data_IF_156567610740
#
_entry.id   IF_156567610740
#
_cell.length_a   1.000
_cell.length_b   1.000
_cell.length_c   1.000
_cell.angle_alpha   90.00
_cell.angle_beta   90.00
_cell.angle_gamma   90.00
#
_symmetry.space_group_name_H-M   'P 1'
#
loop_
_entity.id
_entity.type
_entity.pdbx_description
1 polymer ?
#
# COMPACT_ATOMS: atom_id res chain seq x y z
N UNK A 1 -9.81 -30.59 -3.05
CA UNK A 1 -10.68 -29.97 -2.13
C UNK A 1 -11.39 -28.95 -3.69
N UNK A 2 -12.51 -29.46 -3.88
CA UNK A 2 -13.33 -28.18 -4.95
C UNK A 2 -14.03 -27.45 -4.15
N UNK A 3 -13.94 -26.00 -5.37
CA UNK A 3 -14.24 -24.89 -5.37
C UNK A 3 -15.93 -24.73 -5.84
N UNK A 4 -16.45 -24.01 -5.30
CA UNK A 4 -18.37 -23.99 -5.93
C UNK A 4 -18.09 -23.32 -6.89
N UNK A 5 -16.60 -22.39 -7.01
CA UNK A 5 -16.54 -21.08 -8.05
C UNK A 5 -14.94 -20.99 -8.63
N UNK A 6 -14.85 -20.43 -9.61
CA UNK A 6 -13.13 -20.27 -9.77
C UNK A 6 -13.02 -18.84 -8.87
N UNK A 7 -11.94 -19.25 -8.74
CA UNK A 7 -10.86 -18.04 -7.81
C UNK A 7 -10.70 -17.18 -8.47
N UNK A 8 -10.79 -15.91 -7.91
CA UNK A 8 -10.02 -14.68 -8.46
C UNK A 8 -9.04 -14.42 -8.67
N UNK A 9 -8.08 -14.46 -9.97
CA UNK A 9 -6.41 -14.37 -10.19
C UNK A 9 -5.39 -13.45 -8.89
N UNK A 10 -4.80 -14.26 -8.87
CA UNK A 10 -3.84 -13.84 -7.69
C UNK A 10 -3.10 -12.11 -8.46
N UNK A 11 -3.23 -11.13 -7.71
CA UNK A 11 -2.52 -9.91 -8.67
C UNK A 11 -0.81 -10.05 -8.70
N UNK A 12 -0.27 -9.77 -9.53
CA UNK A 12 1.07 -9.96 -10.13
C UNK A 12 1.24 -8.68 -10.08
N UNK A 13 2.27 -8.13 -9.44
CA UNK A 13 3.26 -7.20 -9.91
C UNK A 13 4.15 -7.11 -11.06
N UNK A 14 5.08 -6.68 -12.00
CA UNK A 14 5.69 -6.82 -12.64
C UNK A 14 7.29 -6.16 -12.39
N UNK A 15 8.42 -7.26 -12.55
CA UNK A 15 9.67 -6.25 -11.77
C UNK A 15 10.41 -5.94 -12.67
N UNK A 16 11.22 -5.01 -12.13
CA UNK A 16 11.82 -4.41 -13.63
C UNK A 16 13.05 -5.42 -13.72
N UNK A 17 13.61 -5.56 -15.75
CA UNK A 17 14.39 -6.24 -16.20
C UNK A 17 14.07 -7.66 -16.13
N UNK A 18 13.04 -7.91 -15.96
CA UNK A 18 12.57 -9.89 -15.27
C UNK A 18 11.31 -10.17 -16.02
N UNK A 19 10.83 -11.28 -16.58
CA UNK A 19 9.50 -11.90 -16.80
C UNK A 19 9.19 -12.37 -15.97
N UNK A 20 9.70 -12.36 -14.68
CA UNK A 20 9.14 -13.05 -13.34
C UNK A 20 8.27 -11.79 -12.62
N UNK A 21 7.18 -12.12 -12.28
CA UNK A 21 5.99 -11.70 -11.34
C UNK A 21 6.27 -11.54 -9.61
N UNK A 22 5.96 -10.37 -9.28
CA UNK A 22 5.76 -10.89 -7.62
C UNK A 22 4.87 -10.82 -6.94
N UNK A 23 3.64 -11.92 -6.40
CA UNK A 23 2.55 -12.10 -6.14
C UNK A 23 2.23 -11.28 -4.98
N UNK A 24 1.13 -10.55 -5.20
CA UNK A 24 0.84 -9.56 -3.86
C UNK A 24 -0.33 -10.50 -2.51
N UNK A 25 0.10 -10.56 -1.59
CA UNK A 25 -0.58 -11.64 -0.71
C UNK A 25 -1.71 -10.44 -0.13
N UNK A 26 -1.61 -8.95 0.07
CA UNK A 26 -1.82 -8.01 1.42
C UNK A 26 -1.33 -6.79 1.15
N UNK A 27 -2.09 -5.81 1.38
CA UNK A 27 -1.27 -4.36 0.82
C UNK A 27 -1.64 -3.64 2.40
N UNK A 28 -0.35 -3.29 2.77
CA UNK A 28 -0.80 -2.80 4.40
C UNK A 28 -0.10 -1.43 4.34
N UNK A 29 -0.77 0.06 4.41
CA UNK A 29 -0.32 1.13 4.20
C UNK A 29 -0.10 1.79 5.32
N UNK A 30 1.03 2.87 5.81
CA UNK A 30 1.31 3.97 7.07
C UNK A 30 0.99 5.21 6.96
N UNK A 31 -0.24 5.76 7.96
CA UNK A 31 -0.71 6.84 8.07
C UNK A 31 0.03 7.48 8.84
N UNK A 32 0.70 8.72 8.58
CA UNK A 32 1.39 9.63 9.31
C UNK A 32 2.51 9.76 9.90
N UNK A 33 3.65 8.62 8.82
CA UNK A 33 4.98 8.47 8.71
C UNK A 33 5.81 9.24 8.03
N UNK A 34 5.43 10.48 7.67
CA UNK A 34 5.97 11.60 7.75
C UNK A 34 5.39 13.03 8.53
N UNK A 35 6.58 13.38 9.28
CA UNK A 35 6.66 14.25 10.11
C UNK A 35 6.13 15.30 9.91
N UNK A 36 6.68 16.00 8.44
CA UNK A 36 6.06 17.31 7.75
C UNK A 36 4.45 17.33 7.23
N UNK A 37 3.97 15.81 6.82
CA UNK A 37 2.49 15.38 6.60
C UNK A 37 2.52 15.55 7.46
N UNK A 38 2.08 14.96 8.57
CA UNK A 38 1.31 14.80 9.69
C UNK A 38 1.51 16.27 10.14
N UNK A 39 2.18 17.27 10.20
CA UNK A 39 2.03 19.40 10.39
C UNK A 39 0.81 19.78 9.65
N UNK A 40 0.76 19.10 7.82
CA UNK A 40 0.06 19.71 7.32
C UNK A 40 -1.47 19.27 7.30
N UNK A 41 -1.46 18.14 7.72
CA UNK A 41 -2.55 17.45 7.83
C UNK A 41 -3.13 18.21 9.58
N UNK A 42 -2.83 19.04 10.35
CA UNK A 42 -3.13 19.55 11.77
C UNK A 42 -2.43 18.64 12.57
N UNK A 43 -1.60 17.89 12.63
CA UNK A 43 -1.43 17.12 13.73
C UNK A 43 -0.11 17.07 14.35
N UNK A 44 0.32 16.90 15.64
CA UNK A 44 1.73 16.99 15.82
C UNK A 44 2.35 15.42 15.81
N UNK A 45 3.31 15.70 15.43
CA UNK A 45 4.14 14.57 14.51
C UNK A 45 5.37 14.00 15.90
N UNK A 46 5.35 14.53 16.74
CA UNK A 46 5.61 14.47 18.33
C UNK A 46 5.16 13.43 18.98
N UNK A 47 3.87 13.82 19.19
CA UNK A 47 2.57 13.05 19.96
C UNK A 47 1.80 11.73 19.18
N UNK A 48 2.08 11.27 18.44
CA UNK A 48 1.01 9.85 17.68
C UNK A 48 2.47 9.02 17.11
N UNK A 49 1.96 7.63 17.59
CA UNK A 49 2.50 6.85 16.06
C UNK A 49 1.77 6.73 15.16
N UNK A 50 2.63 6.17 14.15
CA UNK A 50 2.16 5.79 13.26
C UNK A 50 1.17 4.55 13.13
N UNK A 51 0.14 4.84 12.44
CA UNK A 51 -0.84 4.34 12.29
C UNK A 51 -0.96 2.78 10.74
N UNK A 52 -1.30 2.02 11.48
CA UNK A 52 -1.97 0.87 9.86
C UNK A 52 -3.49 0.80 9.27
N UNK A 53 -3.44 1.08 8.06
CA UNK A 53 -4.70 0.67 7.37
C UNK A 53 -4.44 -0.22 6.20
N UNK A 54 -5.15 -1.35 5.33
CA UNK A 54 -5.39 -2.22 4.46
C UNK A 54 -6.44 -1.52 2.99
N UNK A 55 -5.35 -1.99 2.05
CA UNK A 55 -6.40 -1.74 0.68
C UNK A 55 -6.68 -3.20 0.31
N UNK A 56 -7.45 -3.81 -0.54
CA UNK A 56 -7.37 -5.06 -1.00
C UNK A 56 -5.98 -5.20 -2.27
N UNK A 57 -5.62 -6.34 -2.74
CA UNK A 57 -4.54 -6.79 -2.92
C UNK A 57 -4.86 -6.12 -4.85
N UNK A 58 -6.47 -6.54 -5.05
CA UNK A 58 -7.45 -6.01 -6.39
C UNK A 58 -7.09 -4.43 -6.27
N UNK A 59 -6.49 -3.33 -5.34
CA UNK A 59 -6.87 -2.29 -5.74
C UNK A 59 -5.24 -1.48 -6.21
N UNK A 60 -4.65 -2.51 -6.34
CA UNK A 60 -3.12 -2.28 -6.96
C UNK A 60 -3.17 -2.47 -8.53
N UNK A 61 -3.06 -0.78 -9.00
CA UNK A 61 -3.20 -1.08 -10.65
C UNK A 61 -1.76 -0.01 -10.92
N UNK A 62 -1.46 -1.24 -12.17
CA UNK A 62 -0.45 -1.30 -13.13
C UNK A 62 -0.39 -0.81 -14.29
N UNK A 63 -1.59 -0.41 -14.88
CA UNK A 63 -2.18 0.24 -16.02
C UNK A 63 -1.74 2.15 -16.50
N UNK A 64 -1.54 2.51 -15.56
CA UNK A 64 -1.08 4.22 -15.29
C UNK A 64 -2.21 4.73 -16.00
N UNK A 65 -3.88 4.38 -15.80
CA UNK A 65 -4.58 4.86 -15.97
C UNK A 65 -5.91 4.69 -14.74
N UNK A 66 -5.90 5.58 -13.93
CA UNK A 66 -6.66 5.88 -12.96
C UNK A 66 -7.86 6.46 -12.78
N UNK A 67 -8.85 6.36 -13.35
CA UNK A 67 -10.35 6.69 -13.74
C UNK A 67 -10.75 7.30 -12.38
N UNK A 68 -11.16 8.22 -12.34
CA UNK A 68 -11.87 9.01 -11.31
C UNK A 68 -13.01 8.67 -10.41
N UNK A 69 -12.54 8.10 -9.25
CA UNK A 69 -13.57 7.35 -8.84
C UNK A 69 -15.26 7.92 -8.27
N UNK A 70 -16.20 6.95 -7.88
CA UNK A 70 -17.56 7.58 -7.67
C UNK A 70 -17.33 8.17 -5.62
N UNK A 71 -18.84 9.25 -5.81
CA UNK A 71 -18.81 9.46 -4.30
C UNK A 71 -18.14 10.31 -3.49
N UNK A 72 -17.02 10.80 -4.70
CA UNK A 72 -15.89 11.78 -4.15
C UNK A 72 -16.14 12.81 -5.00
N UNK A 73 -16.32 13.99 -4.53
CA UNK A 73 -14.98 15.56 -5.06
C UNK A 73 -13.89 15.94 -4.73
N UNK A 74 -13.41 15.22 -4.13
CA UNK A 74 -12.15 15.70 -3.09
C UNK A 74 -10.97 14.37 -3.28
N UNK A 75 -10.44 14.34 -4.35
CA UNK A 75 -9.93 13.15 -4.84
C UNK A 75 -8.10 13.74 -4.76
N UNK A 76 -7.48 12.97 -3.46
CA UNK A 76 -5.74 13.52 -3.05
C UNK A 76 -4.88 12.14 -3.75
N UNK A 77 -3.41 12.04 -4.10
CA UNK A 77 -2.47 11.45 -4.39
C UNK A 77 -1.92 11.86 -3.57
N UNK A 78 -0.80 10.79 -2.63
CA UNK A 78 0.08 10.87 -1.93
C UNK A 78 0.97 9.79 -2.65
N UNK A 79 2.08 10.15 -2.59
CA UNK A 79 3.52 9.28 -3.41
C UNK A 79 4.27 9.17 -2.17
N UNK A 80 4.21 7.29 -2.70
CA UNK A 80 4.83 6.57 -1.27
C UNK A 80 5.89 5.20 -1.88
N UNK A 81 6.73 5.08 -0.73
CA UNK A 81 7.74 4.30 -1.36
C UNK A 81 7.02 2.76 -0.45
N UNK A 82 7.11 1.70 -1.85
CA UNK A 82 6.33 0.35 -1.30
C UNK A 82 7.37 -0.10 -1.37
N UNK A 83 7.17 -0.63 -0.13
CA UNK A 83 7.94 -2.35 0.35
C UNK A 83 7.42 -3.43 0.35
N UNK A 84 8.07 -4.34 -0.70
CA UNK A 84 7.56 -5.88 -1.21
C UNK A 84 8.47 -6.77 -0.32
N UNK A 85 7.81 -7.36 0.35
CA UNK A 85 8.11 -8.34 1.35
C UNK A 85 8.45 -9.53 0.58
N UNK A 86 9.41 -9.91 0.37
CA UNK A 86 10.13 -11.98 0.05
C UNK A 86 9.83 -12.88 1.30
N UNK A 87 10.01 -12.14 2.49
CA UNK A 87 9.61 -13.25 3.67
C UNK A 87 9.07 -12.44 4.63
N UNK A 88 8.95 -13.27 5.80
CA UNK A 88 7.63 -12.55 7.08
C UNK A 88 8.12 -13.48 8.62
N UNK A 89 7.56 -12.56 9.24
CA UNK A 89 7.59 -13.45 10.51
C UNK A 89 6.33 -12.50 11.48
N UNK A 90 6.70 -13.01 12.65
CA UNK A 90 5.93 -12.23 13.92
C UNK A 90 6.71 -11.69 14.78
N UNK A 91 6.76 -10.48 15.58
CA UNK A 91 7.84 -10.09 17.16
C UNK A 91 9.39 -10.20 15.92
N UNK A 92 9.36 -9.72 14.78
CA UNK A 92 10.77 -9.21 14.39
C UNK A 92 11.50 -8.46 14.60
N UNK A 93 12.62 -8.57 14.65
CA UNK A 93 13.91 -7.84 15.24
C UNK A 93 13.90 -6.83 14.16
N UNK A 94 13.71 -5.25 14.46
CA UNK A 94 14.15 -4.28 13.60
C UNK A 94 15.36 -4.73 12.81
N UNK A 95 16.42 -5.63 13.19
CA UNK A 95 17.15 -5.56 12.37
C UNK A 95 17.90 -6.50 11.45
N UNK A 96 16.42 -7.16 11.50
CA UNK A 96 16.01 -8.17 10.22
C UNK A 96 15.63 -8.51 9.53
N UNK A 97 14.82 -7.06 9.60
CA UNK A 97 13.39 -6.73 9.03
C UNK A 97 14.04 -6.52 7.56
N UNK A 98 15.38 -6.30 7.39
CA UNK A 98 16.08 -5.51 5.98
C UNK A 98 16.09 -6.58 5.06
N UNK A 99 16.47 -7.71 5.52
CA UNK A 99 16.68 -9.45 5.09
C UNK A 99 15.21 -9.94 4.54
N UNK A 100 13.98 -9.54 4.96
CA UNK A 100 12.86 -10.13 4.76
C UNK A 100 11.98 -8.73 3.71
N UNK A 101 13.00 -7.81 2.69
CA UNK A 101 12.56 -7.01 2.07
C UNK A 101 13.07 -7.62 0.19
N UNK A 102 12.58 -8.05 0.07
CA UNK A 102 12.14 -8.15 -1.74
C UNK A 102 12.82 -7.66 -2.19
N UNK A 103 12.24 -5.74 -2.44
CA UNK A 103 12.65 -5.11 -3.26
C UNK A 103 11.46 -4.02 -2.92
N UNK A 104 11.70 -2.90 -3.65
CA UNK A 104 10.40 -1.50 -3.67
C UNK A 104 9.90 -0.95 -4.93
N UNK A 105 9.23 -0.02 -4.83
CA UNK A 105 8.71 0.72 -5.89
C UNK A 105 8.08 2.05 -5.64
N UNK A 106 7.76 3.02 -6.60
CA UNK A 106 6.93 3.96 -6.21
C UNK A 106 5.76 3.68 -6.35
N UNK A 107 4.60 4.13 -5.49
CA UNK A 107 3.14 4.25 -5.81
C UNK A 107 2.30 5.57 -5.23
N UNK A 108 1.43 5.36 -5.98
CA UNK A 108 0.16 6.34 -5.54
C UNK A 108 -0.99 5.62 -4.14
N UNK A 109 -0.90 6.42 -2.92
CA UNK A 109 -2.12 6.07 -1.94
C UNK A 109 -2.89 7.23 -2.63
N UNK A 110 -3.87 6.70 -3.53
CA UNK A 110 -5.33 7.24 -3.86
C UNK A 110 -6.16 7.24 -2.58
N UNK A 111 -6.78 8.83 -2.70
CA UNK A 111 -7.57 8.64 -1.22
C UNK A 111 -8.60 9.85 -1.66
N UNK A 112 -10.15 9.31 -1.54
CA UNK A 112 -10.88 10.37 -1.66
C UNK A 112 -11.32 10.96 0.00
N UNK A 113 -10.75 11.98 -0.25
CA UNK A 113 -10.48 12.55 0.97
C UNK A 113 -11.65 12.79 2.14
N UNK A 114 -12.73 13.40 1.30
CA UNK A 114 -13.70 14.17 1.78
C UNK A 114 -14.80 12.99 2.55
N UNK A 115 -14.75 12.17 2.18
CA UNK A 115 -15.26 10.42 2.56
C UNK A 115 -13.93 9.96 3.48
N UNK A 116 -13.11 10.09 3.69
CA UNK A 116 -12.12 9.74 5.22
C UNK A 116 -12.43 10.80 6.15
N UNK A 117 -12.36 12.14 5.80
CA UNK A 117 -12.75 13.12 6.94
C UNK A 117 -13.66 12.66 7.41
N UNK A 118 -14.79 12.19 7.20
CA UNK A 118 -16.19 12.61 7.49
C UNK A 118 -16.22 11.11 8.61
#
# INVERSE_FOLDING_TARGET
MELCFAAAPQVLLPIDGSDLRFPVRRVYCVGRNYAEHAREMGHDPEREPPFFFQKNPDNLDISGQFPYPSATQDLHHEVELAVLLGGGGAEIDPRDAQALVFGYAVALDMTRRDLQAA
#
